data_IF_719859804310
#
_entry.id   IF_719859804310
#
_cell.length_a   1.000
_cell.length_b   1.000
_cell.length_c   1.000
_cell.angle_alpha   90.00
_cell.angle_beta   90.00
_cell.angle_gamma   90.00
#
_symmetry.space_group_name_H-M   'P 1'
#
loop_
_entity.id
_entity.type
_entity.pdbx_description
1 polymer ?
#
# COMPACT_ATOMS: atom_id res chain seq x y z
N UNK A 1 19.69 5.56 -19.73
CA UNK A 1 17.87 5.97 -20.13
C UNK A 1 17.66 4.11 -20.77
N UNK A 2 16.82 3.74 -19.54
CA UNK A 2 16.01 2.26 -19.79
C UNK A 2 14.22 2.87 -19.95
N UNK A 3 13.63 2.28 -20.71
CA UNK A 3 12.34 2.56 -21.09
C UNK A 3 11.81 2.06 -19.69
N UNK A 4 10.83 2.21 -19.13
CA UNK A 4 9.84 1.80 -17.91
C UNK A 4 8.57 1.75 -18.16
N UNK A 5 7.71 0.31 -18.23
CA UNK A 5 6.26 -0.07 -18.79
C UNK A 5 5.59 1.00 -17.20
N UNK A 6 4.51 1.78 -17.33
CA UNK A 6 3.42 1.67 -16.83
C UNK A 6 2.62 0.73 -16.05
N UNK A 7 2.51 0.12 -17.53
CA UNK A 7 1.30 -1.26 -17.34
C UNK A 7 2.20 -2.52 -15.92
N UNK A 8 3.36 -2.75 -16.31
CA UNK A 8 3.71 -3.64 -15.33
C UNK A 8 3.32 -3.11 -13.71
N UNK A 9 3.90 -1.74 -13.22
CA UNK A 9 3.51 -1.48 -11.95
C UNK A 9 2.22 -1.04 -11.76
N UNK A 10 1.08 -0.97 -12.75
CA UNK A 10 0.01 -0.90 -12.26
C UNK A 10 -0.69 -2.28 -12.26
N UNK A 11 -0.39 -3.34 -13.10
CA UNK A 11 -0.44 -5.07 -12.43
C UNK A 11 -0.11 -5.03 -11.02
N UNK A 12 1.36 -4.68 -10.59
CA UNK A 12 1.79 -4.41 -9.25
C UNK A 12 1.27 -4.18 -7.89
N UNK A 13 0.65 -3.16 -8.17
CA UNK A 13 -0.59 -1.97 -7.53
C UNK A 13 -1.60 -3.41 -7.42
N UNK A 14 -2.43 -3.63 -8.08
CA UNK A 14 -3.30 -4.43 -8.37
C UNK A 14 -2.88 -6.28 -7.45
N UNK A 15 -2.17 -6.24 -7.41
CA UNK A 15 -1.37 -7.59 -7.22
C UNK A 15 -0.92 -7.22 -5.22
N UNK A 16 -0.55 -6.00 -5.14
CA UNK A 16 0.04 -5.95 -3.98
C UNK A 16 -1.37 -5.07 -3.19
N UNK A 17 -2.69 -4.55 -3.61
CA UNK A 17 -3.60 -3.97 -2.53
C UNK A 17 -4.39 -5.91 -2.35
N UNK A 18 -4.51 -6.29 -3.10
CA UNK A 18 -5.03 -8.16 -2.60
C UNK A 18 -4.19 -8.40 -1.74
N UNK A 19 -2.49 -8.71 -1.89
CA UNK A 19 -2.30 -9.23 -1.00
C UNK A 19 -1.60 -8.46 0.77
N UNK A 20 -1.94 -7.03 0.38
CA UNK A 20 -2.25 -5.79 1.62
C UNK A 20 -3.45 -6.39 2.12
N UNK A 21 -5.01 -6.44 1.85
CA UNK A 21 -6.23 -7.01 2.18
C UNK A 21 -5.84 -8.33 2.46
N UNK A 22 -5.54 -9.42 2.44
CA UNK A 22 -5.27 -10.59 2.43
C UNK A 22 -4.65 -10.34 4.28
N UNK A 23 -3.32 -9.74 4.05
CA UNK A 23 -2.58 -9.35 5.35
C UNK A 23 -2.97 -8.69 6.69
N UNK A 24 -4.22 -7.38 6.05
CA UNK A 24 -5.02 -7.64 7.07
C UNK A 24 -6.01 -8.05 8.02
N UNK A 25 -6.65 -8.94 6.80
CA UNK A 25 -7.99 -9.74 7.08
C UNK A 25 -6.94 -10.79 7.95
N UNK A 26 -5.50 -11.22 7.87
CA UNK A 26 -5.32 -12.32 8.85
C UNK A 26 -4.82 -11.43 10.09
N UNK A 27 -4.16 -10.36 10.31
CA UNK A 27 -4.43 -9.57 11.55
C UNK A 27 -5.12 -9.62 12.29
N UNK A 28 -6.41 -9.03 11.69
CA UNK A 28 -7.67 -8.98 12.14
C UNK A 28 -8.29 -10.28 13.22
N UNK A 29 -7.78 -11.32 12.00
CA UNK A 29 -7.71 -12.85 13.27
C UNK A 29 -6.82 -12.88 14.38
N UNK A 30 -5.56 -12.42 13.93
CA UNK A 30 -4.79 -12.98 15.55
C UNK A 30 -4.66 -11.92 16.51
N UNK A 31 -5.27 -10.58 16.46
CA UNK A 31 -5.33 -9.74 17.72
C UNK A 31 -6.63 -9.91 18.85
N UNK A 32 -6.41 -10.18 20.24
CA UNK A 32 -7.46 -10.12 20.56
C UNK A 32 -8.06 -9.06 21.01
N UNK A 33 -7.37 -7.69 20.36
CA UNK A 33 -8.24 -6.36 20.89
C UNK A 33 -8.89 -6.12 19.77
N UNK A 34 -10.42 -5.48 19.71
CA UNK A 34 -11.71 -5.16 19.44
C UNK A 34 -11.03 -3.78 18.48
N UNK A 35 -10.73 -2.70 18.98
CA UNK A 35 -10.28 -1.70 18.27
C UNK A 35 -8.94 -2.04 17.04
N UNK A 36 -8.47 -2.94 17.50
CA UNK A 36 -7.31 -3.16 16.16
C UNK A 36 -8.31 -4.12 15.25
N UNK A 37 -8.89 -5.39 15.93
CA UNK A 37 -9.37 -5.88 14.63
C UNK A 37 -10.19 -5.19 13.79
N UNK A 38 -11.33 -4.06 14.60
CA UNK A 38 -12.43 -3.32 13.79
C UNK A 38 -11.20 -2.60 12.71
N UNK A 39 -9.78 -1.64 13.44
CA UNK A 39 -9.32 -1.73 12.30
C UNK A 39 -8.72 -2.06 11.19
N UNK A 40 -7.79 -3.64 11.33
CA UNK A 40 -7.66 -4.16 10.35
C UNK A 40 -8.79 -4.67 9.42
N UNK A 41 -9.88 -4.99 9.75
CA UNK A 41 -10.62 -5.13 8.80
C UNK A 41 -11.44 -4.35 8.15
N UNK A 42 -11.26 -2.78 8.62
CA UNK A 42 -11.93 -1.58 7.44
C UNK A 42 -10.81 -1.50 6.48
N UNK A 43 -9.07 -1.65 7.15
CA UNK A 43 -8.27 -1.11 5.90
C UNK A 43 -8.49 -2.58 5.06
N UNK A 44 -9.05 -3.58 5.41
CA UNK A 44 -9.04 -5.11 4.32
C UNK A 44 -9.95 -4.52 2.86
N UNK A 45 -10.79 -3.98 4.02
CA UNK A 45 -12.04 -3.65 3.23
C UNK A 45 -11.66 -2.50 1.98
N UNK A 46 -10.79 -1.53 2.79
CA UNK A 46 -10.13 -0.44 1.85
C UNK A 46 -9.62 -1.09 0.54
N UNK A 47 -8.49 -1.78 0.96
CA UNK A 47 -7.79 -2.14 -0.30
C UNK A 47 -8.44 -3.07 -1.26
N UNK A 48 -9.09 -3.92 -0.98
CA UNK A 48 -10.08 -4.59 -1.85
C UNK A 48 -10.79 -3.43 -3.09
N UNK A 49 -10.98 -2.34 -2.33
CA UNK A 49 -11.63 -1.35 -3.36
C UNK A 49 -10.72 -0.69 -4.03
N UNK A 50 -9.43 -0.24 -3.58
CA UNK A 50 -8.13 0.14 -4.01
C UNK A 50 -7.62 -0.85 -5.52
N UNK A 51 -7.67 -1.99 -5.05
CA UNK A 51 -7.71 -3.36 -6.14
C UNK A 51 -8.51 -2.96 -7.28
N UNK A 52 -9.75 -2.92 -7.02
CA UNK A 52 -10.69 -2.90 -8.13
C UNK A 52 -10.63 -1.45 -8.91
N UNK A 53 -9.93 -0.23 -8.09
CA UNK A 53 -10.13 0.90 -8.73
C UNK A 53 -8.84 0.80 -9.84
N UNK A 54 -7.93 0.46 -9.46
CA UNK A 54 -6.69 -0.04 -10.42
C UNK A 54 -7.07 -1.20 -11.58
N UNK A 55 -7.71 -2.35 -11.33
CA UNK A 55 -8.16 -2.62 -12.09
C UNK A 55 -8.87 -2.14 -13.56
N UNK A 56 -10.23 -1.24 -12.45
CA UNK A 56 -11.03 -0.50 -13.61
C UNK A 56 -10.24 0.96 -14.52
N UNK A 57 -9.38 1.14 -13.40
CA UNK A 57 -8.17 2.21 -14.33
C UNK A 57 -7.10 1.46 -15.86
N UNK A 58 -6.85 0.40 -15.15
CA UNK A 58 -6.36 -0.43 -16.49
C UNK A 58 -6.94 -0.54 -17.38
N UNK A 59 -8.02 -1.34 -17.90
CA UNK A 59 -9.16 -1.39 -18.55
C UNK A 59 -9.57 -0.45 -19.41
N UNK A 60 -9.55 0.98 -19.00
CA UNK A 60 -9.14 2.38 -19.73
C UNK A 60 -8.29 3.00 -20.27
N UNK A 61 -6.82 2.65 -19.76
CA UNK A 61 -5.71 3.03 -20.63
C UNK A 61 -5.31 2.16 -21.80
N UNK A 62 -4.07 2.59 -22.77
CA UNK A 62 -4.20 2.23 -24.02
C UNK A 62 -2.37 1.37 -23.17
N UNK A 63 -2.35 -0.05 -23.93
CA UNK A 63 -1.06 -0.89 -23.52
C UNK A 63 -0.03 -0.36 -23.68
N UNK A 64 0.28 0.94 -24.32
CA UNK A 64 1.75 1.80 -24.85
C UNK A 64 1.95 2.52 -23.53
N UNK A 65 1.67 2.53 -22.09
CA UNK A 65 2.26 3.85 -20.93
C UNK A 65 4.15 3.48 -20.58
N UNK A 66 4.41 3.71 -21.39
CA UNK A 66 5.96 4.13 -21.42
C UNK A 66 6.53 5.53 -20.92
N UNK A 67 7.58 5.36 -20.15
CA UNK A 67 8.84 6.32 -19.86
C UNK A 67 9.91 5.99 -20.06
N UNK A 68 11.16 6.97 -20.53
CA UNK A 68 12.11 6.69 -20.55
C UNK A 68 12.30 7.24 -19.23
N UNK A 69 13.52 6.81 -18.35
CA UNK A 69 14.28 6.81 -16.62
C UNK A 69 15.92 7.11 -17.64
N UNK A 70 16.46 8.30 -16.61
CA UNK A 70 17.69 8.02 -16.19
C UNK A 70 18.16 6.54 -15.35
N UNK A 71 19.50 5.88 -15.52
CA UNK A 71 19.20 4.70 -15.05
C UNK A 71 19.33 4.46 -13.64
N UNK A 72 20.06 5.45 -12.82
CA UNK A 72 19.78 5.44 -11.28
C UNK A 72 18.29 5.81 -10.94
N UNK A 73 17.31 6.28 -11.99
CA UNK A 73 16.02 6.46 -11.30
C UNK A 73 15.06 5.16 -11.93
N UNK A 74 15.72 4.45 -12.41
CA UNK A 74 14.88 3.53 -12.91
C UNK A 74 15.33 2.14 -12.16
N UNK A 75 16.68 2.26 -11.34
CA UNK A 75 17.20 1.28 -10.42
C UNK A 75 16.27 1.47 -8.91
N UNK A 76 16.15 2.87 -8.38
CA UNK A 76 15.36 3.25 -7.61
C UNK A 76 13.88 2.62 -7.65
N UNK A 77 13.44 3.24 -8.59
CA UNK A 77 12.01 2.48 -8.82
C UNK A 77 11.56 1.43 -8.90
N UNK A 78 11.93 0.44 -9.67
CA UNK A 78 12.43 -1.36 -9.63
C UNK A 78 12.32 -1.81 -8.29
N UNK A 79 13.54 -0.84 -7.56
CA UNK A 79 14.01 -1.74 -6.04
C UNK A 79 12.73 -1.17 -5.09
N UNK A 80 12.04 -0.23 -5.38
CA UNK A 80 10.81 0.02 -4.53
C UNK A 80 10.13 -0.48 -4.30
N UNK A 81 9.31 -0.73 -5.97
CA UNK A 81 8.54 -1.63 -6.32
C UNK A 81 8.78 -3.03 -5.87
N UNK A 82 9.45 -3.93 -6.02
CA UNK A 82 9.65 -4.97 -5.43
C UNK A 82 9.73 -5.45 -4.48
N UNK A 83 10.76 -4.49 -3.75
CA UNK A 83 10.41 -4.37 -2.37
C UNK A 83 8.87 -4.13 -1.59
N UNK A 84 8.17 -3.70 -1.93
CA UNK A 84 7.01 -3.43 -1.56
C UNK A 84 6.04 -4.53 -1.71
N UNK A 85 5.99 -5.13 -3.03
CA UNK A 85 5.50 -6.30 -3.42
C UNK A 85 6.01 -7.64 -2.88
N UNK A 86 7.43 -7.89 -2.16
CA UNK A 86 7.77 -9.01 -1.33
C UNK A 86 7.67 -8.98 -0.20
N UNK A 87 7.57 -7.75 0.20
CA UNK A 87 7.43 -7.44 1.94
C UNK A 87 5.97 -8.22 2.61
N UNK A 88 5.06 -7.61 1.70
CA UNK A 88 3.43 -8.69 2.08
C UNK A 88 3.96 -9.76 2.69
N UNK A 89 4.51 -10.41 1.76
CA UNK A 89 4.92 -11.87 1.95
C UNK A 89 5.92 -12.38 2.71
N UNK A 90 6.91 -11.77 3.12
CA UNK A 90 7.83 -11.59 4.06
C UNK A 90 7.28 -11.58 5.17
N UNK A 91 6.42 -10.99 5.45
CA UNK A 91 5.95 -10.74 6.75
C UNK A 91 5.28 -12.46 8.11
N UNK A 92 6.31 -12.50 8.78
CA UNK A 92 6.17 -13.50 9.08
C UNK A 92 4.54 -13.44 10.27
N UNK A 93 4.03 -14.88 10.42
CA UNK A 93 3.31 -15.00 12.20
C UNK A 93 3.50 -13.84 13.27
N UNK A 94 4.80 -14.40 13.73
CA UNK A 94 5.46 -13.55 14.73
C UNK A 94 5.47 -11.94 14.77
N UNK A 95 5.57 -11.26 13.60
CA UNK A 95 5.73 -10.44 13.65
C UNK A 95 4.34 -9.46 13.54
N UNK A 96 3.58 -10.21 13.20
CA UNK A 96 2.24 -10.06 13.03
C UNK A 96 1.32 -9.91 14.49
N UNK A 97 1.88 -11.23 15.33
CA UNK A 97 1.45 -11.22 16.43
C UNK A 97 1.57 -10.16 17.53
N UNK A 98 2.89 -10.26 17.56
CA UNK A 98 3.88 -9.17 18.75
C UNK A 98 3.95 -7.13 18.22
N UNK A 99 3.73 -7.43 16.81
CA UNK A 99 4.43 -5.62 15.69
C UNK A 99 3.23 -5.12 15.24
N UNK A 100 1.67 -5.96 14.94
CA UNK A 100 0.79 -5.74 14.13
C UNK A 100 0.63 -4.21 13.35
N UNK A 101 0.76 -3.21 14.29
CA UNK A 101 0.39 -1.58 14.17
C UNK A 101 1.89 -1.07 13.52
N UNK A 102 3.30 -1.83 13.77
CA UNK A 102 4.42 -1.45 13.02
C UNK A 102 4.18 -2.01 11.28
N UNK A 103 4.10 -3.03 11.82
CA UNK A 103 3.98 -3.64 10.04
C UNK A 103 2.83 -2.91 9.42
N UNK A 104 1.84 -2.52 9.64
CA UNK A 104 0.65 -1.91 9.22
C UNK A 104 1.20 -0.22 8.79
N UNK A 105 1.66 0.21 10.03
CA UNK A 105 2.65 1.43 9.41
C UNK A 105 3.35 1.74 8.43
N UNK A 106 4.49 0.29 8.23
CA UNK A 106 5.59 0.69 6.90
C UNK A 106 4.90 -0.17 5.58
N UNK A 107 3.75 -0.62 6.08
CA UNK A 107 2.70 -1.09 4.39
C UNK A 107 1.92 0.33 3.69
N UNK A 108 1.72 1.07 4.84
CA UNK A 108 0.57 2.16 4.89
C UNK A 108 1.83 3.54 3.92
N UNK A 109 2.99 3.32 4.82
CA UNK A 109 3.49 4.48 4.42
C UNK A 109 4.15 4.26 2.77
N UNK A 110 4.86 3.33 2.43
CA UNK A 110 5.52 2.88 1.12
C UNK A 110 4.19 2.47 0.05
N UNK A 111 2.75 2.28 0.46
CA UNK A 111 1.88 2.02 -0.12
C UNK A 111 1.92 4.16 -0.86
N UNK A 112 1.66 4.81 0.16
CA UNK A 112 1.94 6.73 0.07
C UNK A 112 2.97 6.63 -1.25
N UNK A 113 4.26 6.31 -0.79
CA UNK A 113 5.14 6.25 -1.68
C UNK A 113 5.10 5.86 -3.10
N UNK A 114 4.69 4.43 -3.46
CA UNK A 114 4.44 4.33 -4.08
C UNK A 114 3.38 5.15 -5.30
N UNK A 115 2.33 5.27 -4.55
CA UNK A 115 1.41 5.77 -5.26
C UNK A 115 1.65 7.61 -5.56
N UNK A 116 2.73 7.61 -5.12
CA UNK A 116 3.36 9.04 -5.29
C UNK A 116 4.30 9.27 -6.55
N UNK A 117 4.95 8.16 -6.49
CA UNK A 117 6.35 7.61 -7.69
C UNK A 117 5.26 7.29 -9.19
N UNK A 118 4.24 6.44 -8.90
CA UNK A 118 3.58 6.43 -9.92
C UNK A 118 2.63 7.59 -10.84
N UNK A 119 2.21 8.59 -9.80
CA UNK A 119 1.27 9.83 -10.33
C UNK A 119 2.65 10.73 -10.77
N UNK A 120 4.03 11.35 -10.59
CA UNK A 120 5.27 11.69 -10.51
C UNK A 120 5.40 11.07 -12.23
N UNK A 121 5.52 10.09 -12.19
CA UNK A 121 6.31 9.19 -13.73
C UNK A 121 4.81 9.54 -14.92
N UNK A 122 3.58 9.18 -14.41
CA UNK A 122 2.14 9.30 -15.31
C UNK A 122 1.79 10.44 -14.76
N UNK A 123 1.81 11.06 -15.00
CA UNK A 123 0.62 12.50 -14.39
C UNK A 123 -0.47 12.65 -15.00
N UNK A 124 -0.77 12.25 -16.11
CA UNK A 124 -1.97 12.50 -17.55
C UNK A 124 -2.57 10.80 -17.05
N UNK A 125 -2.21 9.76 -16.19
CA UNK A 125 -3.17 8.68 -15.99
C UNK A 125 -4.25 8.99 -14.75
N UNK A 126 -5.76 9.06 -15.21
CA UNK A 126 -6.32 8.93 -14.84
C UNK A 126 -6.62 9.65 -13.30
N UNK A 127 -6.08 10.99 -13.52
CA UNK A 127 -5.28 11.94 -12.38
C UNK A 127 -6.56 12.42 -11.16
N UNK A 128 -7.56 12.23 -11.16
CA UNK A 128 -8.22 12.19 -10.07
C UNK A 128 -8.51 11.25 -9.59
N UNK A 129 -8.41 10.03 -10.19
CA UNK A 129 -8.82 8.71 -9.45
C UNK A 129 -7.02 8.37 -8.64
N UNK A 130 -6.35 8.26 -8.98
CA UNK A 130 -4.73 8.21 -8.46
C UNK A 130 -4.85 9.45 -6.90
N UNK A 131 -5.25 10.44 -7.31
CA UNK A 131 -5.51 11.65 -6.39
C UNK A 131 -6.18 10.88 -5.19
N UNK A 132 -7.34 10.33 -5.85
CA UNK A 132 -8.44 10.01 -5.20
C UNK A 132 -7.86 8.66 -3.68
N UNK A 133 -7.09 7.61 -4.79
CA UNK A 133 -6.26 6.61 -3.37
C UNK A 133 -5.40 7.15 -3.35
N UNK A 134 -4.26 7.80 -3.52
CA UNK A 134 -3.39 8.55 -2.48
C UNK A 134 -4.05 9.56 -1.18
N UNK A 135 -5.34 9.82 -1.12
CA UNK A 135 -5.50 10.58 0.01
C UNK A 135 -6.49 9.53 0.57
N UNK A 136 -6.77 8.30 0.21
CA UNK A 136 -6.97 7.22 0.65
C UNK A 136 -6.18 6.82 1.65
N UNK A 137 -5.01 6.56 1.20
CA UNK A 137 -3.83 5.63 1.40
C UNK A 137 -3.43 6.59 3.00
N UNK A 138 -2.94 8.20 2.46
CA UNK A 138 -2.74 8.64 3.65
C UNK A 138 -3.55 8.63 4.43
N UNK A 139 -5.00 8.35 4.65
CA UNK A 139 -6.25 8.26 5.53
C UNK A 139 -6.02 6.78 6.45
N UNK A 140 -5.21 6.11 5.96
CA UNK A 140 -5.22 4.34 6.53
C UNK A 140 -3.96 4.94 7.19
N UNK A 141 -2.68 5.57 6.85
CA UNK A 141 -1.72 5.78 7.37
C UNK A 141 -2.03 6.62 8.86
N UNK A 142 -2.98 7.60 8.62
CA UNK A 142 -3.21 7.97 9.93
C UNK A 142 -3.72 7.66 10.77
N UNK A 143 -4.49 6.70 10.66
CA UNK A 143 -5.30 5.65 11.47
C UNK A 143 -4.52 4.80 12.18
N UNK A 144 -3.32 4.09 11.22
CA UNK A 144 -2.32 3.27 11.84
C UNK A 144 -1.81 4.18 13.04
N UNK A 145 -0.86 5.27 12.77
CA UNK A 145 -0.44 6.18 13.39
C UNK A 145 -1.02 6.66 14.64
N UNK A 146 -2.46 7.13 14.37
CA UNK A 146 -3.21 7.02 16.12
C UNK A 146 -3.37 5.95 16.36
N UNK A 147 -3.57 5.06 16.18
CA UNK A 147 -3.80 3.28 17.28
C UNK A 147 -2.18 3.08 17.86
N UNK A 148 -1.11 3.59 17.56
CA UNK A 148 -0.22 3.31 17.84
C UNK A 148 -0.29 4.22 18.99
N UNK A 149 -0.02 5.47 18.62
CA UNK A 149 0.04 6.50 19.48
C UNK A 149 -1.10 6.26 20.93
N UNK A 150 -2.09 5.70 20.81
CA UNK A 150 -3.19 5.17 21.55
C UNK A 150 -2.78 4.19 22.81
N UNK A 151 -1.79 3.52 21.97
CA UNK A 151 -1.11 2.17 22.89
C UNK A 151 -0.26 2.70 23.60
N UNK A 152 0.66 4.08 23.13
CA UNK A 152 1.61 4.06 23.55
C UNK A 152 1.50 5.04 24.84
N UNK A 153 -0.02 5.84 25.02
CA UNK A 153 -0.24 6.47 26.18
C UNK A 153 -0.86 5.47 27.08
N UNK A 154 -1.85 4.57 26.55
CA UNK A 154 -1.86 3.34 27.34
C UNK A 154 -0.81 2.71 28.53
N UNK A 155 0.21 2.49 27.93
CA UNK A 155 1.26 2.02 28.52
C UNK A 155 1.99 2.55 29.41
N UNK A 156 1.89 4.06 29.25
CA UNK A 156 2.35 5.42 29.53
C UNK A 156 1.59 5.33 31.16
N UNK A 157 0.32 5.29 31.35
CA UNK A 157 -0.74 5.58 32.31
C UNK A 157 -1.11 3.75 33.30
N UNK A 158 -0.21 3.45 32.93
CA UNK A 158 -0.37 1.80 33.83
C UNK A 158 1.18 1.68 34.59
#
# INVERSE_FOLDING_TARGET
MKEFNGMEILNLLVESEGKVAQLYTDMAGKTDHDKAKNLFMKLAGDELNHQKMYEALMADLDQDLKVELEDEDYEYIDSMIRYNYFRTEAVRDKDVKENALMVAEKVERDAVMLVQEVMELFPKVAPKEMKKILKEEKKHLKYVLQSQQDAMVKNLML
#
